data_IF_706044185971
#
_entry.id   IF_706044185971
#
_cell.length_a   1.000
_cell.length_b   1.000
_cell.length_c   1.000
_cell.angle_alpha   90.00
_cell.angle_beta   90.00
_cell.angle_gamma   90.00
#
_symmetry.space_group_name_H-M   'P 1'
#
loop_
_entity.id
_entity.type
_entity.pdbx_description
1 polymer ?
#
# COMPACT_ATOMS: atom_id res chain seq x y z
N UNK A 1 -4.38 -4.04 -10.93
CA UNK A 1 -4.46 -3.13 -9.59
C UNK A 1 -3.26 -1.66 -9.62
N UNK A 2 -4.37 -0.81 -9.09
CA UNK A 2 -3.72 0.81 -9.71
C UNK A 2 -3.73 0.71 -7.84
N UNK A 3 -3.01 2.65 -7.82
CA UNK A 3 -2.55 2.93 -6.12
C UNK A 3 -3.64 2.59 -5.50
N UNK A 4 -5.44 3.51 -5.79
CA UNK A 4 -6.36 3.36 -5.02
C UNK A 4 -6.85 1.70 -4.70
N UNK A 5 -6.68 0.94 -5.74
CA UNK A 5 -7.35 -0.58 -5.33
C UNK A 5 -6.27 -1.20 -4.20
N UNK A 6 -4.97 -0.85 -4.56
CA UNK A 6 -3.86 -1.46 -3.67
C UNK A 6 -3.96 -0.96 -2.10
N UNK A 7 -4.25 0.37 -1.92
CA UNK A 7 -4.13 1.03 -0.81
C UNK A 7 -5.18 0.86 0.23
N UNK A 8 -6.49 0.34 -0.40
CA UNK A 8 -7.84 0.34 -0.05
C UNK A 8 -7.50 -1.18 0.40
N UNK A 9 -7.43 -1.95 -0.39
CA UNK A 9 -7.15 -3.57 0.21
C UNK A 9 -6.22 -3.30 1.16
N UNK A 10 -5.12 -2.66 1.11
CA UNK A 10 -4.08 -2.86 2.17
C UNK A 10 -4.66 -2.27 3.59
N UNK A 11 -5.32 -1.36 3.44
CA UNK A 11 -6.14 -0.92 4.64
C UNK A 11 -6.80 -1.72 5.13
N UNK A 12 -8.08 -2.50 4.68
CA UNK A 12 -8.57 -3.70 5.46
C UNK A 12 -7.77 -4.39 5.26
N UNK A 13 -6.76 -5.17 4.84
CA UNK A 13 -5.82 -6.11 5.35
C UNK A 13 -5.29 -5.76 6.99
N UNK A 14 -4.90 -4.31 7.40
CA UNK A 14 -4.27 -3.87 8.71
C UNK A 14 -5.49 -3.47 9.31
N UNK A 15 -6.63 -3.81 9.24
CA UNK A 15 -7.98 -3.03 10.08
C UNK A 15 -6.85 -3.96 12.03
N UNK A 16 -6.46 -4.75 11.71
CA UNK A 16 -5.91 -5.79 13.11
C UNK A 16 -5.02 -4.23 14.06
N UNK A 17 -4.31 -3.99 13.71
CA UNK A 17 -3.70 -2.75 13.94
C UNK A 17 -4.87 -1.57 14.69
N UNK A 18 -3.85 -0.99 15.14
CA UNK A 18 -4.23 0.43 15.86
C UNK A 18 -4.30 1.30 14.92
N UNK A 19 -4.92 2.60 15.08
CA UNK A 19 -4.88 3.64 14.12
C UNK A 19 -3.40 4.27 13.89
N UNK A 20 -2.65 4.18 14.80
CA UNK A 20 -1.84 4.99 14.92
C UNK A 20 -0.60 4.15 13.69
N UNK A 21 -0.24 3.15 14.22
CA UNK A 21 0.12 1.72 13.48
C UNK A 21 0.35 1.51 11.99
N UNK A 22 -1.36 1.82 12.02
CA UNK A 22 -2.05 1.13 10.59
C UNK A 22 -1.55 2.54 9.41
N UNK A 23 -2.29 4.05 10.21
CA UNK A 23 -1.71 4.79 9.34
C UNK A 23 -0.47 4.91 9.47
N UNK A 24 0.75 4.52 9.91
CA UNK A 24 2.11 4.52 9.81
C UNK A 24 2.74 4.09 8.57
N UNK A 25 1.75 2.61 8.53
CA UNK A 25 2.46 1.83 7.35
C UNK A 25 1.47 2.14 6.00
N UNK A 26 0.42 3.05 5.64
CA UNK A 26 -0.49 3.12 4.82
C UNK A 26 0.30 4.40 4.39
N UNK A 27 1.00 5.32 5.20
CA UNK A 27 1.70 6.66 5.23
C UNK A 27 2.48 6.10 4.18
N UNK A 28 3.64 5.51 4.92
CA UNK A 28 5.06 5.05 4.18
C UNK A 28 4.52 4.52 2.52
N UNK A 29 3.49 3.48 2.44
CA UNK A 29 3.27 3.11 0.89
C UNK A 29 2.52 4.46 0.28
N UNK A 30 1.94 5.47 0.44
CA UNK A 30 1.24 6.40 0.14
C UNK A 30 2.51 7.28 -0.52
N UNK A 31 3.30 7.51 0.22
CA UNK A 31 4.81 7.92 0.34
C UNK A 31 5.58 7.58 -0.84
N UNK A 32 5.75 6.38 -0.98
CA UNK A 32 6.33 5.58 -2.03
C UNK A 32 5.51 5.72 -3.54
N UNK A 33 4.10 5.86 -3.69
CA UNK A 33 3.52 6.34 -4.58
C UNK A 33 3.72 7.62 -5.47
N UNK A 34 3.84 8.04 -4.46
CA UNK A 34 3.90 9.63 -4.89
C UNK A 34 5.20 9.94 -5.16
N UNK A 35 6.56 9.40 -4.77
CA UNK A 35 7.50 9.24 -5.57
C UNK A 35 7.81 8.54 -6.63
N UNK A 36 6.76 7.68 -6.91
CA UNK A 36 6.59 7.03 -8.18
C UNK A 36 6.07 7.82 -9.24
N UNK A 37 4.92 8.65 -8.89
CA UNK A 37 4.10 9.05 -9.68
C UNK A 37 3.14 8.51 -10.57
N UNK A 38 2.08 8.90 -11.30
CA UNK A 38 0.94 8.17 -11.76
C UNK A 38 1.85 7.20 -12.17
N UNK A 39 2.63 7.56 -13.22
CA UNK A 39 3.64 7.05 -14.65
C UNK A 39 3.99 5.58 -13.63
N UNK A 40 4.40 5.43 -12.61
CA UNK A 40 4.85 4.51 -11.64
C UNK A 40 4.12 3.99 -10.93
N UNK A 41 2.64 4.29 -10.74
CA UNK A 41 1.84 3.50 -9.63
C UNK A 41 1.91 1.96 -10.71
N UNK A 42 1.98 1.18 -11.40
CA UNK A 42 2.09 0.15 -11.93
C UNK A 42 2.94 -0.58 -11.90
N UNK A 43 4.51 -0.03 -12.06
CA UNK A 43 5.68 -0.79 -11.72
C UNK A 43 5.64 -0.58 -10.39
N UNK A 44 5.36 0.38 -9.22
CA UNK A 44 5.16 0.21 -7.53
C UNK A 44 4.95 -1.15 -7.49
N UNK A 45 2.97 -1.32 -8.05
CA UNK A 45 2.64 -2.72 -7.34
C UNK A 45 2.66 -3.83 -7.87
N UNK A 46 3.44 -3.77 -8.65
CA UNK A 46 4.16 -4.94 -9.50
C UNK A 46 4.98 -5.63 -8.64
N UNK A 47 6.38 -4.34 -8.18
CA UNK A 47 7.40 -4.68 -7.26
C UNK A 47 7.00 -5.33 -6.19
N UNK A 48 5.61 -4.35 -5.40
CA UNK A 48 5.36 -4.90 -4.22
C UNK A 48 4.41 -6.59 -4.70
N UNK A 49 4.14 -6.78 -5.00
CA UNK A 49 2.96 -7.75 -5.17
C UNK A 49 1.55 -7.28 -5.27
N UNK A 50 0.71 -8.56 -4.30
CA UNK A 50 -0.33 -7.74 -3.48
C UNK A 50 -0.15 -7.35 -2.42
N UNK A 51 -1.46 -6.42 -1.85
CA UNK A 51 -1.18 -6.00 -0.90
C UNK A 51 -1.28 -7.55 0.16
N UNK A 52 -1.72 -8.46 0.35
CA UNK A 52 -1.80 -9.68 0.79
C UNK A 52 -0.49 -10.14 1.61
N UNK A 53 0.73 -10.05 0.18
CA UNK A 53 1.51 -10.21 0.24
C UNK A 53 2.54 -9.48 1.04
N UNK A 54 2.37 -7.93 1.08
CA UNK A 54 2.81 -7.27 1.94
C UNK A 54 2.77 -7.67 3.60
N UNK A 55 1.76 -7.99 3.67
CA UNK A 55 1.08 -8.22 4.99
C UNK A 55 1.45 -9.33 5.54
N UNK A 56 1.54 -10.53 4.94
CA UNK A 56 2.48 -11.62 4.89
C UNK A 56 3.57 -11.74 5.39
N UNK A 57 4.55 -11.32 5.09
CA UNK A 57 5.72 -10.99 4.85
C UNK A 57 6.22 -10.65 6.15
#
# INVERSE_FOLDING_TARGET
MNRKSFMAELRSLLAFLDAAERDRVLNRYERMFDEAGPEGETTVVRCFGSPVRQVLQ
#
